data_IF_856800400551
#
_entry.id   IF_856800400551
#
_cell.length_a   1.000
_cell.length_b   1.000
_cell.length_c   1.000
_cell.angle_alpha   90.00
_cell.angle_beta   90.00
_cell.angle_gamma   90.00
#
_symmetry.space_group_name_H-M   'P 1'
#
loop_
_entity.id
_entity.type
_entity.pdbx_description
1 polymer ?
#
# COMPACT_ATOMS: atom_id res chain seq x y z
N UNK A 1 16.92 17.56 29.42
CA UNK A 1 17.48 17.93 28.15
C UNK A 1 18.01 17.15 27.26
N UNK A 2 17.41 16.34 26.44
CA UNK A 2 17.63 15.13 25.27
C UNK A 2 16.68 14.98 24.86
N UNK A 3 15.31 15.51 23.97
CA UNK A 3 14.39 15.52 23.39
C UNK A 3 14.21 13.63 22.92
N UNK A 4 13.07 13.45 23.55
CA UNK A 4 12.29 12.32 22.93
C UNK A 4 12.21 12.57 21.37
N UNK A 5 13.47 11.58 20.53
CA UNK A 5 13.24 11.35 19.50
C UNK A 5 11.50 10.76 18.75
N UNK A 6 11.12 11.71 18.30
CA UNK A 6 10.02 11.65 17.47
C UNK A 6 9.93 10.63 16.86
N UNK A 7 8.70 10.03 17.55
CA UNK A 7 7.34 9.32 17.13
C UNK A 7 7.06 9.77 15.76
N UNK A 8 7.39 9.87 14.94
CA UNK A 8 7.01 10.24 13.63
C UNK A 8 6.23 9.16 12.80
N UNK A 9 4.64 8.81 13.80
CA UNK A 9 3.72 8.64 13.29
C UNK A 9 3.27 9.49 12.26
N UNK A 10 3.46 9.46 11.18
CA UNK A 10 3.00 9.96 9.83
C UNK A 10 1.49 9.41 10.09
N UNK A 11 0.97 9.95 10.90
CA UNK A 11 -0.37 9.18 11.01
C UNK A 11 -1.17 10.87 10.18
N UNK A 12 -0.49 11.15 8.92
CA UNK A 12 -1.38 11.70 7.88
C UNK A 12 -2.98 11.09 8.16
N UNK A 13 -3.70 11.41 8.53
CA UNK A 13 -4.83 11.39 8.34
C UNK A 13 -5.65 12.19 7.51
N UNK A 14 -5.55 11.12 6.08
CA UNK A 14 -5.86 12.52 4.97
C UNK A 14 -7.65 11.90 4.69
N UNK A 15 -8.01 13.40 4.83
CA UNK A 15 -9.03 13.60 4.69
C UNK A 15 -9.26 12.71 3.36
N UNK A 16 -10.73 12.49 3.29
CA UNK A 16 -11.16 12.05 1.81
C UNK A 16 -11.42 13.03 1.07
N UNK A 17 -10.76 13.48 0.10
CA UNK A 17 -10.68 14.23 -0.89
C UNK A 17 -10.09 13.02 -1.83
N UNK A 18 -10.86 12.03 -2.99
CA UNK A 18 -10.36 10.74 -3.48
C UNK A 18 -9.09 11.65 -4.74
N UNK A 19 -8.05 11.31 -3.96
CA UNK A 19 -7.20 11.67 -4.72
C UNK A 19 -6.64 11.63 -6.14
N UNK A 20 -6.82 11.84 -6.76
CA UNK A 20 -6.74 11.51 -8.48
C UNK A 20 -5.92 10.08 -8.40
N UNK A 21 -6.35 9.28 -9.02
CA UNK A 21 -5.36 7.62 -9.19
C UNK A 21 -3.71 8.27 -10.11
N UNK A 22 -2.78 7.70 -9.98
CA UNK A 22 -1.93 8.36 -10.98
C UNK A 22 -1.50 6.35 -10.90
N UNK A 23 -1.71 5.99 -12.63
CA UNK A 23 -1.24 5.14 -13.12
C UNK A 23 -0.23 4.34 -13.16
N UNK A 24 1.15 5.31 -13.34
CA UNK A 24 2.36 5.12 -13.35
C UNK A 24 2.81 4.97 -12.05
N UNK A 25 2.14 5.21 -10.76
CA UNK A 25 2.64 4.95 -8.94
C UNK A 25 2.30 3.94 -9.00
N UNK A 26 1.12 3.53 -9.60
CA UNK A 26 0.29 2.66 -9.17
C UNK A 26 0.76 1.30 -9.51
N UNK A 27 0.98 1.46 -11.07
CA UNK A 27 2.01 0.07 -11.37
C UNK A 27 3.48 -0.46 -10.72
N UNK A 28 3.98 0.83 -10.70
CA UNK A 28 5.55 0.77 -9.66
C UNK A 28 5.27 0.37 -7.88
N UNK A 29 4.60 0.49 -7.67
CA UNK A 29 4.03 0.10 -6.48
C UNK A 29 3.48 -1.51 -6.49
N UNK A 30 2.83 -1.83 -7.42
CA UNK A 30 2.29 -3.46 -7.79
C UNK A 30 3.31 -4.06 -7.90
N UNK A 31 4.43 -3.46 -9.11
CA UNK A 31 6.01 -4.26 -9.22
C UNK A 31 6.69 -4.49 -8.49
N UNK A 32 6.74 -3.65 -7.41
CA UNK A 32 7.24 -3.06 -6.06
C UNK A 32 7.03 -4.50 -4.64
N UNK A 33 5.97 -4.56 -4.75
CA UNK A 33 4.95 -5.29 -4.26
C UNK A 33 5.32 -6.72 -4.59
N UNK A 34 5.21 -7.19 -5.93
CA UNK A 34 5.91 -8.68 -6.91
C UNK A 34 7.44 -8.57 -6.16
N UNK A 35 8.02 -7.80 -6.10
CA UNK A 35 9.27 -7.75 -6.00
C UNK A 35 9.73 -8.05 -4.57
N UNK A 36 8.90 -7.43 -3.43
CA UNK A 36 9.11 -7.74 -2.17
C UNK A 36 9.93 -6.47 -1.34
N UNK A 37 10.15 -5.57 -2.34
CA UNK A 37 10.64 -4.51 -2.09
C UNK A 37 10.18 -3.25 -1.36
N UNK A 38 10.26 -3.91 0.22
CA UNK A 38 9.46 -2.71 1.06
C UNK A 38 9.83 -1.81 0.84
N UNK A 39 11.45 -0.90 0.53
CA UNK A 39 11.40 0.20 0.68
C UNK A 39 11.31 0.93 -0.67
N UNK A 40 11.31 0.31 -2.02
CA UNK A 40 10.37 0.92 -3.02
C UNK A 40 8.83 0.97 -2.70
N UNK A 41 7.99 0.08 -1.85
CA UNK A 41 6.61 0.25 -1.78
C UNK A 41 6.18 1.32 -1.07
N UNK A 42 7.53 1.61 0.18
CA UNK A 42 7.05 3.02 1.30
C UNK A 42 7.49 4.52 0.43
N UNK A 43 8.14 4.25 -0.89
CA UNK A 43 8.75 5.19 -1.24
C UNK A 43 7.46 5.30 -2.35
N UNK A 44 6.40 4.37 -3.07
CA UNK A 44 5.20 4.92 -4.16
C UNK A 44 4.53 5.13 -3.20
N UNK A 45 3.91 4.25 -1.71
CA UNK A 45 2.96 4.58 -1.04
C UNK A 45 3.24 6.51 -0.26
N UNK A 46 4.23 6.63 -0.03
CA UNK A 46 4.93 8.31 0.31
C UNK A 46 4.32 9.53 -0.88
N UNK A 47 4.98 8.87 -2.19
CA UNK A 47 4.35 9.26 -3.89
C UNK A 47 2.40 9.72 -3.73
N UNK A 48 1.70 8.95 -3.05
CA UNK A 48 0.50 8.83 -3.25
C UNK A 48 -0.07 7.65 -4.31
N UNK A 49 0.75 6.82 -4.74
CA UNK A 49 -0.08 5.65 -5.20
C UNK A 49 -1.39 4.85 -4.61
N UNK A 50 -2.13 4.29 -4.48
CA UNK A 50 -2.87 3.60 -4.39
C UNK A 50 -2.75 2.36 -4.38
N UNK A 51 -2.77 2.17 -2.64
CA UNK A 51 -2.42 1.02 -1.63
C UNK A 51 -3.39 -0.22 -2.43
N UNK A 52 -4.63 -0.04 -2.65
CA UNK A 52 -5.66 -1.02 -3.36
C UNK A 52 -5.38 -0.96 -4.89
N UNK A 53 -4.53 -0.06 -5.48
CA UNK A 53 -4.16 -0.31 -6.71
C UNK A 53 -4.42 -1.99 -7.21
N UNK A 54 -5.05 -2.22 -8.24
CA UNK A 54 -5.10 -3.96 -8.83
C UNK A 54 -4.67 -3.65 -10.24
N UNK A 55 -3.82 -4.92 -10.57
CA UNK A 55 -3.98 -5.38 -12.36
C UNK A 55 -5.57 -5.75 -12.63
N UNK A 56 -5.38 -6.04 -13.96
CA UNK A 56 -6.38 -6.21 -14.80
C UNK A 56 -6.60 -7.94 -14.30
N UNK A 57 -6.14 -8.63 -13.13
CA UNK A 57 -7.10 -9.50 -12.57
C UNK A 57 -6.97 -9.80 -11.21
N UNK A 58 -7.34 -8.20 -10.82
CA UNK A 58 -7.64 -7.91 -9.76
C UNK A 58 -6.82 -7.95 -8.61
N UNK A 59 -5.52 -8.62 -9.20
CA UNK A 59 -4.36 -8.62 -7.70
C UNK A 59 -4.05 -7.45 -7.22
N UNK A 60 -3.89 -6.92 -6.14
CA UNK A 60 -3.25 -6.07 -5.15
C UNK A 60 -1.96 -6.37 -4.87
N UNK A 61 -1.78 -4.87 -4.59
CA UNK A 61 0.00 -5.57 -3.52
C UNK A 61 -0.29 -6.61 -2.37
N UNK A 62 -1.28 -6.46 -2.18
CA UNK A 62 -1.37 -7.12 -0.73
C UNK A 62 -1.54 -8.30 -1.63
N UNK A 63 -2.40 -8.91 -2.05
CA UNK A 63 -2.22 -10.24 -2.81
C UNK A 63 -0.76 -10.69 -3.36
N UNK A 64 0.20 -9.55 -3.74
CA UNK A 64 1.79 -10.39 -4.04
C UNK A 64 2.16 -10.96 -2.87
N UNK A 65 2.32 -9.54 -1.48
CA UNK A 65 2.82 -10.10 -0.27
C UNK A 65 2.28 -11.35 0.00
N UNK A 66 1.00 -11.49 0.27
CA UNK A 66 0.34 -13.01 0.94
C UNK A 66 0.96 -14.05 -0.34
N UNK A 67 0.61 -13.72 -1.14
CA UNK A 67 0.93 -15.13 -1.88
C UNK A 67 2.51 -15.41 -2.38
N UNK A 68 3.76 -14.18 -2.17
CA UNK A 68 5.14 -14.17 -2.56
C UNK A 68 5.37 -14.60 -0.60
N UNK A 69 4.13 -15.01 0.82
CA UNK A 69 4.58 -15.27 1.95
C UNK A 69 6.16 -14.26 2.57
N UNK A 70 5.33 -13.19 2.03
CA UNK A 70 6.60 -11.73 2.26
C UNK A 70 5.58 -10.77 3.18
N UNK A 71 5.70 -11.32 4.94
CA UNK A 71 4.89 -11.08 6.12
C UNK A 71 4.95 -9.48 6.16
N UNK A 72 6.23 -9.03 6.18
CA UNK A 72 6.97 -7.55 6.56
C UNK A 72 5.87 -7.08 5.61
N UNK A 73 6.02 -7.16 4.21
CA UNK A 73 5.59 -6.41 3.49
C UNK A 73 3.97 -6.41 3.92
N UNK A 74 3.32 -7.91 3.65
CA UNK A 74 1.93 -7.93 4.00
C UNK A 74 1.35 -7.02 5.17
N UNK A 75 2.08 -7.14 6.61
CA UNK A 75 1.64 -5.93 7.48
C UNK A 75 1.55 -4.92 6.89
N UNK A 76 2.49 -3.96 6.59
CA UNK A 76 3.16 -2.58 5.97
C UNK A 76 1.77 -2.05 5.28
N UNK A 77 1.49 -3.25 4.32
CA UNK A 77 -0.16 -2.70 2.93
C UNK A 77 -0.75 -3.02 4.28
N UNK A 78 -1.39 -4.29 5.02
CA UNK A 78 -2.50 -3.76 6.05
C UNK A 78 -2.44 -2.25 6.95
N UNK A 79 -1.43 -1.95 7.61
CA UNK A 79 -1.17 -0.64 8.14
C UNK A 79 -1.43 0.51 7.57
N UNK A 80 -1.48 0.52 5.66
CA UNK A 80 -1.36 1.65 5.13
C UNK A 80 -3.00 1.38 4.85
N UNK A 81 -3.78 0.74 5.16
CA UNK A 81 -5.07 0.12 4.50
C UNK A 81 -5.51 -0.51 3.34
N UNK A 82 -4.24 -1.24 2.77
CA UNK A 82 -4.22 -2.47 1.87
C UNK A 82 -5.46 -3.58 2.07
N UNK A 83 -5.85 -3.66 1.30
CA UNK A 83 -7.39 -4.94 1.49
C UNK A 83 -6.54 -5.36 0.07
N UNK A 84 -6.68 -7.17 0.22
CA UNK A 84 -6.79 -8.19 -1.12
C UNK A 84 -7.96 -7.55 -2.07
N UNK A 85 -7.99 -8.14 -3.28
CA UNK A 85 -8.18 -8.05 -4.12
C UNK A 85 -10.12 -8.80 -4.23
N UNK A 86 -9.85 -9.87 -2.98
CA UNK A 86 -10.77 -10.68 -2.03
C UNK A 86 -12.14 -9.50 -1.56
N UNK A 87 -11.28 -9.06 -0.43
CA UNK A 87 -11.98 -8.01 0.23
C UNK A 87 -12.67 -6.63 0.17
N UNK A 88 -11.84 -6.11 -1.19
CA UNK A 88 -12.33 -5.16 -2.34
C UNK A 88 -13.59 -5.78 -2.69
N UNK A 89 -14.15 -6.99 -3.49
CA UNK A 89 -15.00 -7.59 -3.86
C UNK A 89 -16.15 -7.36 -3.24
N UNK A 90 -15.74 -7.86 -1.80
CA UNK A 90 -16.87 -8.01 -0.69
C UNK A 90 -17.59 -7.04 0.11
N UNK A 91 -16.67 -5.66 -0.18
CA UNK A 91 -17.31 -4.48 0.06
C UNK A 91 -18.11 -3.55 -0.77
N UNK A 92 -17.91 -3.87 -2.08
CA UNK A 92 -18.45 -3.62 -3.32
C UNK A 92 -19.51 -4.45 -3.75
N UNK A 93 -20.19 -5.10 -2.42
CA UNK A 93 -21.72 -5.64 -2.55
C UNK A 93 -22.92 -5.19 -1.66
#
# INVERSE_FOLDING_TARGET
>A
MKSILLTTIAAVVLVGCGKPSNPAADRALLKAAELGNIEAVKQHLAAGADVNANNKFDSTPLDWAITSKQTELADLLHKHGGKTGEELKAEGK
#
